data_IF_714360580217
#
_entry.id   IF_714360580217
#
_cell.length_a   1.000
_cell.length_b   1.000
_cell.length_c   1.000
_cell.angle_alpha   90.00
_cell.angle_beta   90.00
_cell.angle_gamma   90.00
#
_symmetry.space_group_name_H-M   'P 1'
#
loop_
_entity.id
_entity.type
_entity.pdbx_description
1 polymer ?
#
# COMPACT_ATOMS: atom_id res chain seq x y z
N UNK A 1 5.30 21.68 -16.73
CA UNK A 1 6.06 22.11 -15.74
C UNK A 1 6.90 23.34 -15.84
N UNK A 2 6.40 23.99 -14.68
CA UNK A 2 7.07 25.38 -14.40
C UNK A 2 8.13 25.03 -13.32
N UNK A 3 9.54 25.29 -13.76
CA UNK A 3 10.59 24.90 -13.29
C UNK A 3 10.98 23.21 -13.10
N UNK A 4 11.37 22.68 -14.35
CA UNK A 4 11.81 21.04 -14.05
C UNK A 4 12.45 21.08 -13.69
N UNK A 5 13.89 21.49 -13.65
CA UNK A 5 14.86 21.22 -12.51
C UNK A 5 14.77 21.35 -10.82
N UNK A 6 14.01 21.65 -10.29
CA UNK A 6 13.60 22.07 -8.58
C UNK A 6 12.57 21.25 -8.77
N UNK A 7 11.36 20.66 -9.42
CA UNK A 7 10.56 20.06 -8.97
C UNK A 7 10.92 19.08 -7.97
N UNK A 8 10.17 18.60 -6.91
CA UNK A 8 10.45 17.68 -6.05
C UNK A 8 9.73 16.31 -6.33
N UNK A 9 10.63 15.56 -5.86
CA UNK A 9 10.65 13.61 -6.21
C UNK A 9 9.44 13.13 -5.15
N UNK A 10 8.52 12.38 -5.58
CA UNK A 10 7.68 10.93 -5.10
C UNK A 10 8.05 9.67 -5.69
N UNK A 11 8.76 9.34 -4.79
CA UNK A 11 8.52 7.62 -4.73
C UNK A 11 7.25 7.57 -4.24
N UNK A 12 6.23 6.74 -5.26
CA UNK A 12 5.08 5.83 -5.24
C UNK A 12 5.01 4.52 -5.19
N UNK A 13 4.59 3.67 -4.05
CA UNK A 13 4.48 2.58 -3.87
C UNK A 13 3.12 2.00 -3.79
N UNK A 14 2.36 1.23 -3.95
CA UNK A 14 1.42 0.65 -3.92
C UNK A 14 1.07 -0.31 -3.05
N UNK A 15 0.73 -0.90 -2.36
CA UNK A 15 0.40 -1.89 -1.38
C UNK A 15 -0.20 -3.30 -2.09
N UNK A 16 -1.62 -3.55 -1.48
CA UNK A 16 -1.12 -5.21 -1.97
C UNK A 16 -1.54 -6.02 -0.29
N UNK A 17 -0.02 -6.60 0.51
CA UNK A 17 1.61 -6.37 -0.44
C UNK A 17 1.22 -6.73 -1.89
N UNK A 18 2.07 -6.66 -2.86
CA UNK A 18 2.69 -7.05 -4.00
C UNK A 18 1.84 -6.89 -4.78
N UNK A 19 1.15 -5.64 -5.00
CA UNK A 19 0.56 -5.39 -6.24
C UNK A 19 1.50 -4.05 -7.09
N UNK A 20 1.28 -3.95 -8.22
CA UNK A 20 2.08 -2.87 -9.13
C UNK A 20 1.79 -1.38 -8.65
N UNK A 21 2.96 -0.70 -8.80
CA UNK A 21 2.55 0.86 -8.62
C UNK A 21 2.67 1.27 -9.78
N UNK A 22 2.28 0.25 -11.03
CA UNK A 22 1.83 0.33 -12.29
C UNK A 22 0.41 1.30 -12.16
N UNK A 23 -0.54 0.30 -11.08
CA UNK A 23 -1.84 0.87 -10.79
C UNK A 23 -1.83 2.67 -10.25
N UNK A 24 -0.41 2.99 -9.83
CA UNK A 24 -0.86 4.14 -9.31
C UNK A 24 -0.39 5.15 -10.36
N UNK A 25 0.56 4.45 -11.71
CA UNK A 25 0.54 5.43 -12.75
C UNK A 25 -0.69 5.58 -13.76
N UNK A 26 -1.36 4.53 -13.68
CA UNK A 26 -2.52 4.18 -14.82
C UNK A 26 -3.75 4.65 -14.45
N UNK A 27 -4.37 4.07 -13.23
CA UNK A 27 -5.30 4.25 -12.77
C UNK A 27 -5.92 5.06 -11.81
N UNK A 28 -4.50 5.96 -10.71
CA UNK A 28 -4.66 6.70 -10.11
C UNK A 28 -4.25 7.79 -10.15
N UNK A 29 -3.06 8.06 -10.57
CA UNK A 29 -2.69 9.82 -10.39
C UNK A 29 -1.47 10.46 -11.42
N UNK A 30 -0.75 8.79 -12.16
CA UNK A 30 0.19 9.53 -13.05
C UNK A 30 -0.15 10.36 -14.75
N UNK A 31 0.33 10.79 -15.17
CA UNK A 31 -0.14 11.72 -16.20
C UNK A 31 -1.16 10.46 -17.69
N UNK A 32 -1.87 9.32 -17.88
CA UNK A 32 -2.11 8.26 -18.48
C UNK A 32 -3.03 7.91 -17.80
N UNK A 33 -3.79 7.80 -18.64
CA UNK A 33 -5.13 6.27 -18.25
C UNK A 33 -5.21 5.44 -18.90
N UNK A 34 -5.33 4.39 -18.98
CA UNK A 34 -5.59 3.21 -20.00
C UNK A 34 -7.32 3.08 -19.77
N UNK A 35 -7.76 3.07 -21.31
CA UNK A 35 -9.58 3.23 -21.10
C UNK A 35 -9.83 1.23 -21.33
N UNK A 36 -10.93 1.28 -21.24
CA UNK A 36 -11.41 -0.55 -21.59
C UNK A 36 -10.91 -0.90 -23.19
N UNK A 37 -10.86 0.00 -24.19
CA UNK A 37 -10.60 -0.51 -25.74
C UNK A 37 -8.86 -0.40 -25.37
N UNK A 38 -8.09 -0.25 -23.99
CA UNK A 38 -6.86 -0.79 -23.95
C UNK A 38 -6.28 0.79 -25.31
N UNK A 39 -6.21 1.72 -25.42
CA UNK A 39 -6.30 3.06 -25.90
C UNK A 39 -5.68 3.57 -24.63
N UNK A 40 -4.70 4.88 -24.34
CA UNK A 40 -3.90 5.14 -23.57
C UNK A 40 -4.28 7.00 -23.93
N UNK A 41 -5.35 7.62 -23.09
CA UNK A 41 -4.98 8.80 -23.00
C UNK A 41 -5.00 10.08 -21.58
N UNK A 42 -4.56 10.85 -21.96
CA UNK A 42 -3.54 11.95 -20.78
C UNK A 42 -5.18 12.60 -19.78
N UNK A 43 -4.49 12.01 -18.63
CA UNK A 43 -5.36 12.48 -17.26
C UNK A 43 -5.19 14.07 -17.53
N UNK A 44 -6.45 15.10 -16.79
CA UNK A 44 -6.49 16.03 -16.89
C UNK A 44 -5.63 16.41 -15.23
N UNK A 45 -6.04 15.52 -14.44
CA UNK A 45 -5.37 16.15 -13.03
C UNK A 45 -4.01 14.61 -12.67
N UNK A 46 -2.69 15.33 -12.75
CA UNK A 46 -1.60 14.31 -12.22
C UNK A 46 -0.88 15.12 -11.70
N UNK A 47 -0.04 13.88 -10.90
CA UNK A 47 0.86 14.56 -9.92
C UNK A 47 2.57 14.92 -10.60
N UNK A 48 2.16 14.31 -11.41
CA UNK A 48 3.48 14.68 -12.80
C UNK A 48 3.46 15.78 -13.04
N UNK A 49 2.45 16.38 -12.99
CA UNK A 49 2.87 17.61 -13.57
C UNK A 49 3.27 19.42 -12.63
N UNK A 50 3.71 18.78 -11.40
CA UNK A 50 4.60 19.56 -10.31
C UNK A 50 5.25 18.89 -10.06
N UNK A 51 5.76 17.61 -9.92
CA UNK A 51 6.52 16.71 -9.58
C UNK A 51 7.17 15.63 -10.19
N UNK A 52 8.38 15.40 -10.09
CA UNK A 52 8.97 14.26 -10.39
C UNK A 52 8.68 12.81 -9.42
N UNK A 53 7.60 11.67 -10.27
CA UNK A 53 7.09 10.74 -9.95
C UNK A 53 7.80 9.50 -10.28
N UNK A 54 7.92 8.67 -9.44
CA UNK A 54 8.59 7.73 -9.44
C UNK A 54 7.91 6.33 -9.14
N UNK A 55 7.33 5.19 -9.44
CA UNK A 55 6.60 4.55 -9.25
C UNK A 55 7.43 3.36 -9.38
N UNK A 56 7.27 2.22 -8.28
CA UNK A 56 8.26 1.72 -7.87
C UNK A 56 7.54 0.05 -7.76
N UNK A 57 7.83 -0.90 -8.67
CA UNK A 57 6.96 -2.39 -8.48
C UNK A 57 8.10 -2.93 -6.85
N UNK A 58 7.07 -3.01 -6.01
CA UNK A 58 8.01 -3.44 -4.80
C UNK A 58 6.63 -4.42 -3.40
N UNK A 59 7.81 -5.23 -3.27
CA UNK A 59 8.69 -6.21 -2.88
C UNK A 59 9.00 -6.48 -3.82
N UNK A 60 10.28 -6.92 -4.52
CA UNK A 60 10.58 -8.39 -5.44
C UNK A 60 9.52 -9.38 -5.44
N UNK A 61 9.14 -9.53 -6.45
CA UNK A 61 8.21 -10.68 -7.40
C UNK A 61 6.53 -9.78 -7.48
N UNK A 62 6.50 -8.55 -6.83
CA UNK A 62 5.96 -7.47 -7.36
C UNK A 62 5.77 -7.11 -9.07
N UNK A 63 4.79 -6.73 -10.08
CA UNK A 63 4.72 -6.86 -10.91
C UNK A 63 5.66 -6.98 -11.86
N UNK A 64 6.68 -6.10 -12.50
CA UNK A 64 7.71 -6.44 -13.17
C UNK A 64 9.37 -6.55 -12.19
N UNK A 65 9.15 -6.43 -11.07
CA UNK A 65 10.22 -6.65 -10.43
C UNK A 65 10.57 -8.11 -9.92
N UNK A 66 11.60 -8.86 -10.34
CA UNK A 66 11.53 -10.27 -10.18
C UNK A 66 12.93 -10.57 -9.95
N UNK A 67 13.00 -11.54 -9.18
CA UNK A 67 14.26 -12.32 -9.16
C UNK A 67 14.35 -13.96 -9.46
N UNK A 68 15.73 -14.66 -9.44
CA UNK A 68 15.88 -16.05 -10.12
C UNK A 68 16.30 -16.83 -8.72
N UNK A 69 16.16 -16.09 -7.61
CA UNK A 69 16.84 -16.41 -6.16
C UNK A 69 15.85 -16.36 -5.17
N UNK A 70 15.21 -17.47 -4.77
CA UNK A 70 14.17 -17.23 -3.56
C UNK A 70 14.92 -15.82 -2.46
N UNK A 71 15.84 -16.31 -1.94
CA UNK A 71 16.55 -15.44 -0.95
C UNK A 71 16.48 -13.88 -0.99
N UNK A 72 15.68 -13.83 -2.54
CA UNK A 72 15.40 -12.48 -2.77
C UNK A 72 14.55 -11.68 -2.83
N UNK A 73 13.19 -12.77 -2.27
CA UNK A 73 12.16 -12.28 -1.82
C UNK A 73 12.16 -11.87 -0.29
N UNK A 74 11.92 -10.62 0.26
CA UNK A 74 11.94 -10.01 1.34
C UNK A 74 10.87 -10.81 2.64
N UNK A 75 10.73 -10.83 3.48
CA UNK A 75 9.71 -11.61 4.71
C UNK A 75 9.72 -10.71 5.46
N UNK A 76 10.28 -9.58 5.52
CA UNK A 76 9.80 -8.25 6.70
C UNK A 76 9.84 -6.81 5.94
N UNK A 77 9.37 -5.73 6.84
CA UNK A 77 9.64 -4.99 6.49
C UNK A 77 10.63 -3.83 6.38
N UNK A 78 11.76 -4.54 7.50
CA UNK A 78 13.14 -3.63 7.64
C UNK A 78 14.06 -4.15 5.94
N UNK A 79 13.64 -5.48 5.50
CA UNK A 79 14.20 -6.07 4.20
C UNK A 79 13.57 -5.26 3.21
N UNK A 80 12.43 -5.02 3.26
CA UNK A 80 11.68 -3.75 2.34
C UNK A 80 12.39 -2.29 2.22
N UNK A 81 12.49 -1.94 3.31
CA UNK A 81 13.27 -0.49 3.78
C UNK A 81 14.50 -0.34 3.08
N UNK A 82 15.26 -1.48 3.39
CA UNK A 82 16.65 -1.69 2.51
C UNK A 82 16.98 -1.51 1.45
N UNK A 83 15.57 -2.85 0.85
CA UNK A 83 15.76 -3.01 -0.97
C UNK A 83 15.06 -1.27 -1.68
N UNK A 84 14.53 -0.72 -1.15
CA UNK A 84 13.93 0.33 -1.33
C UNK A 84 14.96 1.65 -1.15
N UNK A 85 16.12 1.65 -0.01
CA UNK A 85 16.69 2.55 -0.20
C UNK A 85 18.21 1.89 -1.22
N UNK A 86 18.45 0.68 -1.52
CA UNK A 86 19.30 0.35 -2.68
C UNK A 86 18.60 1.35 -3.93
N UNK A 87 17.29 0.86 -4.06
CA UNK A 87 16.89 1.30 -5.25
C UNK A 87 17.24 2.55 -5.51
N UNK A 88 16.81 3.62 -4.50
CA UNK A 88 16.84 4.69 -4.64
C UNK A 88 18.12 5.63 -4.83
N UNK A 89 19.32 4.76 -4.14
CA UNK A 89 20.78 4.89 -4.07
C UNK A 89 21.14 4.47 -5.88
N UNK A 90 20.98 3.34 -6.28
CA UNK A 90 21.17 3.22 -7.37
C UNK A 90 19.89 4.12 -8.69
N UNK A 91 19.35 4.81 -8.43
CA UNK A 91 18.18 5.48 -9.39
C UNK A 91 18.96 7.09 -9.22
N UNK A 92 19.59 7.29 -8.31
CA UNK A 92 20.20 8.43 -8.08
C UNK A 92 21.91 8.80 -8.63
N UNK A 93 22.29 7.43 -9.05
CA UNK A 93 23.46 7.63 -9.71
C UNK A 93 23.29 7.63 -11.25
N UNK A 94 21.83 7.24 -11.67
CA UNK A 94 21.47 6.83 -13.17
C UNK A 94 21.32 8.75 -13.22
N UNK A 95 20.29 9.49 -12.90
CA UNK A 95 19.31 10.43 -12.23
C UNK A 95 19.98 12.00 -11.27
N UNK A 96 19.90 12.82 -12.30
CA UNK A 96 20.80 13.89 -11.06
C UNK A 96 20.10 14.56 -10.61
N UNK A 97 19.12 14.11 -9.48
CA UNK A 97 17.94 14.63 -8.58
C UNK A 97 17.94 14.60 -7.16
N UNK A 98 19.34 14.20 -6.65
CA UNK A 98 19.80 13.93 -5.35
C UNK A 98 19.54 15.04 -4.49
N UNK A 99 19.44 16.80 -5.48
CA UNK A 99 19.36 17.58 -4.47
C UNK A 99 17.72 18.28 -4.34
N UNK A 100 17.12 17.18 -5.23
CA UNK A 100 15.37 18.09 -5.38
C UNK A 100 14.85 16.89 -3.74
N UNK A 101 13.93 18.27 -3.10
CA UNK A 101 13.07 17.73 -1.86
C UNK A 101 12.46 16.49 -2.57
N UNK A 102 12.41 14.83 -1.55
CA UNK A 102 12.06 13.30 -1.65
C UNK A 102 10.70 13.62 -0.54
N UNK A 103 9.89 13.30 -1.28
CA UNK A 103 9.13 12.59 -0.39
C UNK A 103 8.61 11.44 -1.18
N UNK A 104 8.08 10.41 -0.02
CA UNK A 104 7.79 9.27 0.22
C UNK A 104 6.16 8.84 0.28
N UNK A 105 5.54 8.32 -1.22
CA UNK A 105 4.16 8.41 -1.24
C UNK A 105 3.79 6.59 -1.39
N UNK A 106 2.26 6.64 -0.80
CA UNK A 106 1.78 4.98 -0.63
C UNK A 106 0.51 4.98 -0.34
N UNK A 107 -0.26 3.71 -0.55
CA UNK A 107 -1.59 3.24 -0.22
C UNK A 107 -1.15 2.25 0.12
N UNK A 108 -2.74 1.82 1.14
CA UNK A 108 -3.01 0.54 1.59
C UNK A 108 -1.80 -0.43 2.38
N UNK A 109 -1.64 -1.54 2.16
CA UNK A 109 -0.04 -1.66 2.55
C UNK A 109 0.92 -0.98 2.64
N UNK A 110 0.87 -0.09 1.84
CA UNK A 110 2.04 1.20 1.30
C UNK A 110 2.29 1.96 2.71
N UNK A 111 1.11 2.16 3.88
CA UNK A 111 1.30 2.11 5.13
C UNK A 111 2.42 1.59 6.09
N UNK A 112 2.60 0.56 5.62
CA UNK A 112 4.05 -0.42 5.82
C UNK A 112 5.54 0.00 5.03
N UNK A 113 4.78 0.03 4.05
CA UNK A 113 6.36 0.49 3.23
C UNK A 113 6.89 1.79 3.16
N UNK A 114 5.90 2.63 3.47
CA UNK A 114 6.19 3.52 3.36
C UNK A 114 7.33 4.52 4.29
N UNK A 115 6.79 4.06 5.68
CA UNK A 115 7.40 4.12 7.12
C UNK A 115 8.49 3.30 7.21
N UNK A 116 8.53 2.49 6.58
CA UNK A 116 9.63 1.47 6.56
C UNK A 116 11.29 2.02 5.65
N UNK A 117 10.51 2.57 4.58
CA UNK A 117 11.55 2.80 3.50
C UNK A 117 12.04 4.67 4.16
N UNK A 118 10.85 5.40 4.65
CA UNK A 118 11.27 7.06 5.22
C UNK A 118 12.52 6.30 6.72
N UNK A 119 12.20 5.14 7.75
CA UNK A 119 13.34 4.88 8.22
C UNK A 119 14.66 4.59 7.79
N UNK A 120 14.69 3.76 6.81
CA UNK A 120 16.03 3.52 6.36
C UNK A 120 16.39 4.76 5.88
N UNK A 121 15.83 5.57 5.39
CA UNK A 121 16.52 6.86 4.47
C UNK A 121 16.77 7.60 5.60
N UNK A 122 16.33 7.58 6.51
CA UNK A 122 16.99 8.63 8.38
C UNK A 122 17.78 8.25 8.75
N UNK A 123 17.59 6.56 8.54
CA UNK A 123 19.25 6.15 9.44
C UNK A 123 20.31 6.25 8.76
N UNK A 124 19.87 6.73 6.75
CA UNK A 124 21.29 6.81 6.40
C UNK A 124 21.34 8.25 6.21
N UNK A 125 20.57 8.71 6.95
CA UNK A 125 20.94 10.93 6.91
C UNK A 125 21.03 11.22 5.61
N UNK A 126 19.85 10.63 5.12
CA UNK A 126 19.66 11.01 3.30
C UNK A 126 18.82 13.06 4.12
N UNK A 127 19.61 13.70 3.06
CA UNK A 127 19.20 14.94 4.04
C UNK A 127 18.10 15.77 3.18
N UNK A 128 17.43 15.09 1.72
CA UNK A 128 16.51 15.66 1.34
C UNK A 128 15.28 15.25 1.41
N UNK A 129 15.51 14.15 2.40
CA UNK A 129 13.46 13.70 2.69
C UNK A 129 12.64 14.57 3.69
N UNK A 130 11.86 14.73 2.88
CA UNK A 130 10.93 15.78 3.52
C UNK A 130 9.81 15.52 3.83
N UNK A 131 9.14 14.02 3.76
CA UNK A 131 8.21 14.00 4.44
C UNK A 131 7.33 12.65 3.57
N UNK A 132 6.26 12.14 4.34
CA UNK A 132 6.11 10.84 4.04
C UNK A 132 4.00 11.08 3.85
N UNK A 133 3.82 10.54 3.04
CA UNK A 133 2.22 10.28 2.49
C UNK A 133 1.33 9.26 2.64
N UNK A 134 0.71 8.99 3.35
CA UNK A 134 -0.09 7.81 3.43
C UNK A 134 -1.22 7.57 3.17
N UNK A 135 -2.05 7.06 1.83
CA UNK A 135 -3.50 6.99 1.61
C UNK A 135 -4.33 5.20 2.44
N UNK A 136 -5.09 5.91 3.08
CA UNK A 136 -5.90 4.26 3.33
C UNK A 136 -5.06 3.67 4.15
N UNK A 137 -3.85 3.87 4.36
CA UNK A 137 -3.03 2.72 5.00
C UNK A 137 -3.31 1.74 5.93
N UNK A 138 -2.79 0.65 5.82
CA UNK A 138 -2.95 -0.25 6.81
C UNK A 138 -1.04 -0.41 7.84
N UNK A 139 -1.75 1.12 8.82
CA UNK A 139 -0.97 1.39 9.44
C UNK A 139 -0.75 0.43 10.90
N UNK A 140 -1.86 0.62 11.54
CA UNK A 140 -2.17 0.41 12.89
C UNK A 140 -3.07 -0.77 12.58
N UNK A 141 -2.67 -2.04 12.56
CA UNK A 141 -3.95 -2.90 12.42
C UNK A 141 -4.69 -3.35 13.48
N UNK A 142 -4.31 -3.18 14.65
CA UNK A 142 -5.12 -3.48 16.23
C UNK A 142 -5.92 -2.32 15.90
N UNK A 143 -5.55 -1.22 15.92
CA UNK A 143 -6.68 -0.39 15.83
C UNK A 143 -7.84 -0.17 14.80
N UNK A 144 -7.25 -0.41 13.68
CA UNK A 144 -8.43 -0.28 12.74
C UNK A 144 -9.30 -1.25 12.19
N UNK A 145 -9.07 -2.52 13.30
CA UNK A 145 -9.95 -3.29 12.87
C UNK A 145 -11.07 -3.17 13.51
N UNK A 146 -11.89 -2.27 13.54
CA UNK A 146 -13.45 -1.53 14.09
C UNK A 146 -14.27 -1.63 12.73
N UNK A 147 -14.56 -2.86 11.90
CA UNK A 147 -15.37 -2.96 10.73
C UNK A 147 -16.88 -2.82 11.77
N UNK A 148 -16.87 -3.16 12.51
CA UNK A 148 -18.56 -3.44 12.94
C UNK A 148 -18.81 -2.02 12.96
N UNK A 149 -18.76 -0.71 13.40
CA UNK A 149 -18.80 0.03 13.56
C UNK A 149 -18.91 0.78 12.63
N UNK A 150 -18.04 1.14 11.39
CA UNK A 150 -18.45 1.41 10.10
C UNK A 150 -18.84 1.34 9.37
N UNK A 151 -19.26 -0.44 9.17
CA UNK A 151 -20.38 -0.93 8.40
C UNK A 151 -21.84 -0.48 8.91
N UNK A 152 -22.15 -0.75 10.07
CA UNK A 152 -23.30 0.00 11.01
C UNK A 152 -23.36 1.25 10.18
N UNK A 153 -22.68 2.12 10.94
CA UNK A 153 -22.92 3.77 10.97
C UNK A 153 -23.42 3.74 9.40
N UNK A 154 -22.67 3.15 8.41
CA UNK A 154 -23.06 3.84 6.93
C UNK A 154 -24.37 2.91 6.69
N UNK A 155 -24.87 2.13 7.18
CA UNK A 155 -26.19 1.55 7.02
C UNK A 155 -25.86 0.14 6.51
N UNK A 156 -24.93 -0.58 6.07
CA UNK A 156 -24.01 -1.67 4.95
C UNK A 156 -24.65 -3.03 5.93
N UNK A 157 -24.81 -2.89 7.16
CA UNK A 157 -24.90 -4.16 7.89
C UNK A 157 -26.18 -3.99 9.48
N UNK A 158 -26.71 -4.85 9.81
CA UNK A 158 -27.78 -4.61 10.88
C UNK A 158 -27.22 -4.36 12.06
N UNK A 159 -27.67 -4.92 13.19
CA UNK A 159 -26.95 -4.87 14.63
C UNK A 159 -26.41 -6.22 14.88
N UNK A 160 -27.18 -7.18 14.32
CA UNK A 160 -26.75 -8.59 14.25
C UNK A 160 -25.59 -8.90 13.56
N UNK A 161 -25.46 -8.19 13.06
CA UNK A 161 -23.84 -8.42 12.05
C UNK A 161 -23.02 -7.92 13.04
N UNK A 162 -23.55 -6.91 13.31
CA UNK A 162 -22.42 -6.12 14.12
C UNK A 162 -21.47 -6.42 15.26
N UNK A 163 -22.79 -7.43 16.06
CA UNK A 163 -22.64 -7.92 16.73
C UNK A 163 -21.10 -8.67 16.14
N UNK A 164 -21.28 -9.59 15.63
CA UNK A 164 -20.98 -10.52 14.81
C UNK A 164 -18.95 -9.84 15.00
N UNK A 165 -19.49 -9.03 13.64
CA UNK A 165 -17.83 -8.32 13.28
C UNK A 165 -17.44 -7.67 14.90
N UNK A 166 -18.23 -7.50 15.77
CA UNK A 166 -17.34 -7.05 17.06
C UNK A 166 -16.36 -8.23 17.60
N UNK A 167 -17.11 -9.22 17.66
CA UNK A 167 -16.67 -10.62 18.37
C UNK A 167 -15.59 -11.18 17.78
N UNK A 168 -15.55 -11.36 15.99
CA UNK A 168 -14.68 -11.81 14.95
C UNK A 168 -13.21 -10.92 15.23
N UNK A 169 -13.55 -9.96 15.29
CA UNK A 169 -12.59 -8.70 15.52
C UNK A 169 -11.77 -8.74 16.48
N UNK A 170 -12.10 -8.96 17.92
CA UNK A 170 -11.85 -8.95 19.11
C UNK A 170 -10.96 -10.14 18.84
N UNK A 171 -11.28 -11.46 18.47
CA UNK A 171 -10.55 -12.51 18.24
C UNK A 171 -9.34 -12.79 17.28
N UNK A 172 -9.33 -11.81 16.46
CA UNK A 172 -7.85 -11.53 15.75
C UNK A 172 -7.31 -10.59 16.26
N UNK A 173 -7.61 -9.86 16.87
CA UNK A 173 -6.86 -8.92 18.46
C UNK A 173 -6.26 -9.85 19.12
N UNK A 174 -6.96 -10.78 19.76
CA UNK A 174 -6.01 -11.37 20.51
C UNK A 174 -5.16 -12.43 20.26
N UNK A 175 -5.61 -13.46 18.88
CA UNK A 175 -4.86 -14.07 18.08
C UNK A 175 -3.52 -13.58 17.85
N UNK A 176 -3.55 -12.56 17.67
CA UNK A 176 -2.54 -11.43 17.47
C UNK A 176 -1.43 -10.99 18.14
N UNK A 177 -2.02 -10.71 19.41
CA UNK A 177 -1.69 -10.30 20.97
C UNK A 177 -0.96 -12.35 21.82
N UNK A 178 -0.95 -13.04 20.72
CA UNK A 178 -0.54 -14.13 21.21
C UNK A 178 0.49 -14.86 19.91
N UNK A 179 0.49 -14.18 18.62
CA UNK A 179 1.23 -14.19 18.15
C UNK A 179 1.02 -15.18 16.94
N UNK A 180 -0.46 -15.63 16.95
CA UNK A 180 -0.86 -16.60 16.00
C UNK A 180 -1.32 -16.06 14.87
N UNK A 181 -0.56 -15.49 13.84
CA UNK A 181 -0.24 -14.66 12.92
C UNK A 181 -1.52 -15.77 11.55
N UNK A 182 -1.25 -16.52 11.99
CA UNK A 182 -2.17 -17.56 10.67
C UNK A 182 -3.47 -17.53 11.53
N UNK A 183 -3.67 -18.27 12.49
CA UNK A 183 -5.52 -18.08 12.90
C UNK A 183 -5.62 -16.50 13.26
N UNK A 184 -4.78 -15.27 13.52
CA UNK A 184 -5.68 -14.01 13.45
C UNK A 184 -6.33 -14.07 11.52
N UNK A 185 -5.02 -14.23 10.68
CA UNK A 185 -5.59 -13.66 9.68
C UNK A 185 -6.81 -14.97 9.14
N UNK A 186 -6.82 -16.38 9.65
CA UNK A 186 -8.20 -17.03 8.74
C UNK A 186 -9.42 -16.19 9.77
N UNK A 187 -9.80 -16.12 10.64
CA UNK A 187 -10.76 -14.87 10.75
C UNK A 187 -11.23 -13.93 10.54
N UNK A 188 -9.85 -12.97 10.16
CA UNK A 188 -9.71 -12.02 9.25
C UNK A 188 -10.59 -12.14 7.92
N UNK A 189 -9.87 -13.24 7.25
CA UNK A 189 -10.11 -13.59 6.10
C UNK A 189 -11.85 -14.25 5.33
N UNK A 190 -11.94 -15.27 6.53
CA UNK A 190 -13.38 -15.73 6.66
C UNK A 190 -14.53 -14.37 6.87
N UNK A 191 -13.92 -13.13 7.52
CA UNK A 191 -14.89 -12.08 7.84
C UNK A 191 -15.01 -11.02 6.66
N UNK A 192 -14.17 -10.91 5.99
CA UNK A 192 -14.01 -9.98 5.00
C UNK A 192 -13.72 -10.46 3.58
N UNK A 193 -12.73 -11.24 3.39
CA UNK A 193 -12.12 -11.92 1.47
C UNK A 193 -13.01 -13.20 1.43
N UNK A 194 -13.28 -14.22 2.38
CA UNK A 194 -13.67 -15.36 2.16
C UNK A 194 -12.35 -16.66 2.33
N UNK A 195 -12.63 -17.76 2.44
CA UNK A 195 -11.81 -18.97 3.05
C UNK A 195 -12.28 -20.27 2.14
N UNK A 196 -11.11 -20.75 1.50
CA UNK A 196 -11.20 -22.25 1.38
C UNK A 196 -12.22 -22.38 -0.05
N UNK A 197 -12.33 -21.53 -0.65
CA UNK A 197 -13.75 -21.09 -1.60
C UNK A 197 -14.78 -20.65 -1.34
N UNK A 198 -15.01 -20.08 -0.08
CA UNK A 198 -15.99 -19.85 1.02
C UNK A 198 -16.53 -18.06 0.57
N UNK A 199 -18.08 -17.78 0.30
CA UNK A 199 -17.76 -15.90 0.48
C UNK A 199 -17.57 -15.71 2.43
N UNK A 200 -17.12 -14.71 2.35
CA UNK A 200 -16.28 -13.55 3.29
C UNK A 200 -18.50 -13.49 4.26
N UNK A 201 -18.01 -13.61 5.54
CA UNK A 201 -19.22 -12.87 6.19
C UNK A 201 -19.66 -11.36 5.63
N UNK A 202 -18.72 -10.52 5.14
CA UNK A 202 -19.41 -8.95 4.23
C UNK A 202 -19.90 -9.27 3.42
N UNK A 203 -19.49 -10.40 2.51
CA UNK A 203 -20.62 -10.57 1.07
C UNK A 203 -21.70 -11.72 1.66
N UNK A 204 -22.21 -12.20 2.60
CA UNK A 204 -22.72 -13.03 2.86
C UNK A 204 -24.44 -12.01 3.76
N UNK A 205 -23.86 -10.51 3.87
CA UNK A 205 -24.63 -10.06 5.35
C UNK A 205 -25.21 -8.85 4.12
N UNK A 206 -24.19 -8.29 3.14
CA UNK A 206 -24.26 -6.99 2.75
C UNK A 206 -24.21 -6.64 1.10
N UNK A 207 -23.60 -8.01 0.58
CA UNK A 207 -23.68 -8.34 -0.51
C UNK A 207 -22.11 -7.39 -1.38
N UNK A 208 -21.55 -7.23 -0.60
CA UNK A 208 -20.36 -6.41 -1.06
C UNK A 208 -19.16 -7.27 -1.22
N UNK A 209 -18.48 -7.45 -1.79
CA UNK A 209 -17.51 -8.52 -2.71
C UNK A 209 -16.20 -8.70 -2.32
N UNK A 210 -15.86 -7.23 -1.87
CA UNK A 210 -14.66 -6.88 -1.16
C UNK A 210 -14.56 -5.73 -0.73
N UNK A 211 -13.92 -5.22 0.39
CA UNK A 211 -13.23 -4.32 1.26
C UNK A 211 -12.23 -3.21 0.61
#
# INVERSE_FOLDING_TARGET
KNNRANAPVIVWLQGGPGASSLVGLFEEHGPFRVRSDLSVEKRVYSWHDNHHMIYVDNPVGSGFSFTQNDYGYVTNEIEVGIHLYSFLTQFYSIFPLTLNPLYIAGESYGGKYVPAFGHALLKAGQPNLRGVIIGNGYTDPLNQLAYGDYLYQHGLIDVHAKARFDRDTATVINRATLQDWIGAKRVLDELLDGVDGHASYLKNVSGIASY
#
